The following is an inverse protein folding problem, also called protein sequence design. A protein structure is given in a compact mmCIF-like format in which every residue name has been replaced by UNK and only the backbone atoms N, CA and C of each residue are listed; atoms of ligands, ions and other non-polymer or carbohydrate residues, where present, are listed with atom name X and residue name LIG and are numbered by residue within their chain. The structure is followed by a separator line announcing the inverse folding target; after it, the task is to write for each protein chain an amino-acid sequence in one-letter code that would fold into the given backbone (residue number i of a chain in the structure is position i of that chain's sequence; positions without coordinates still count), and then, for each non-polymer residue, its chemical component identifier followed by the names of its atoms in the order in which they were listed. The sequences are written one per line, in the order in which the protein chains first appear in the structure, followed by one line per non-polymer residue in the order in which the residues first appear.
data_IF_320096754172
#
_entry.id   IF_320096754172
#
_cell.length_a   1.000
_cell.length_b   1.000
_cell.length_c   1.000
_cell.angle_alpha   90.00
_cell.angle_beta   90.00
_cell.angle_gamma   90.00
#
_symmetry.space_group_name_H-M   'P 1'
#
loop_
_entity.id
_entity.type
_entity.pdbx_description
1 polymer ?
#
# COMPACT_ATOMS: atom_id res chain seq x y z
N UNK A 1 -17.93 0.63 -19.43
CA UNK A 1 -18.37 -0.62 -19.17
C UNK A 1 -17.75 0.03 -17.26
N UNK A 2 -16.82 0.51 -16.83
CA UNK A 2 -16.56 1.13 -15.95
C UNK A 2 -17.76 2.24 -15.52
N UNK A 3 -17.75 2.94 -16.29
CA UNK A 3 -17.62 4.46 -16.32
C UNK A 3 -19.59 4.44 -15.72
N UNK A 4 -20.02 3.40 -16.29
CA UNK A 4 -21.73 3.42 -16.02
C UNK A 4 -22.35 2.65 -14.94
N UNK A 5 -20.75 2.06 -14.12
CA UNK A 5 -21.07 1.07 -12.95
C UNK A 5 -20.82 1.99 -12.26
N UNK A 6 -19.77 2.69 -12.01
CA UNK A 6 -19.47 4.15 -11.43
C UNK A 6 -20.87 5.31 -10.95
N UNK A 7 -21.26 5.58 -12.39
CA UNK A 7 -22.69 6.43 -12.45
C UNK A 7 -23.71 5.87 -11.85
N UNK A 8 -23.62 4.08 -12.10
CA UNK A 8 -25.28 3.63 -11.39
C UNK A 8 -24.95 3.81 -9.60
N UNK A 9 -23.74 3.17 -9.31
CA UNK A 9 -23.40 3.83 -7.80
C UNK A 9 -23.74 4.94 -7.15
N UNK A 10 -23.43 5.76 -7.76
CA UNK A 10 -23.80 7.36 -7.21
C UNK A 10 -25.09 8.22 -7.20
N UNK A 11 -25.79 6.93 -8.52
CA UNK A 11 -26.65 7.64 -8.51
C UNK A 11 -27.90 7.69 -7.50
N UNK A 12 -27.76 5.87 -7.33
CA UNK A 12 -29.25 5.02 -6.65
C UNK A 12 -28.44 4.39 -5.57
N UNK A 13 -27.34 4.48 -5.02
CA UNK A 13 -26.90 3.40 -3.75
C UNK A 13 -25.61 4.65 -3.21
N UNK A 14 -25.77 5.57 -2.79
CA UNK A 14 -25.62 6.47 -2.17
C UNK A 14 -24.93 7.03 -0.89
N UNK A 15 -25.29 5.61 -0.26
CA UNK A 15 -25.29 5.18 1.40
C UNK A 15 -24.15 5.37 2.26
N UNK A 16 -24.01 5.71 3.41
CA UNK A 16 -22.60 5.49 4.21
C UNK A 16 -22.28 4.05 3.87
N UNK A 17 -21.20 3.69 3.95
CA UNK A 17 -21.30 2.37 4.38
C UNK A 17 -20.89 1.90 5.75
N UNK A 18 -20.35 2.72 6.70
CA UNK A 18 -20.70 2.90 8.00
C UNK A 18 -22.04 2.91 8.57
N UNK A 19 -22.92 2.91 7.90
CA UNK A 19 -24.29 2.99 8.30
C UNK A 19 -24.54 1.49 8.39
N UNK A 20 -25.05 0.77 9.70
CA UNK A 20 -25.16 -0.55 9.91
C UNK A 20 -26.90 -0.54 10.02
N UNK A 21 -27.76 0.73 10.19
CA UNK A 21 -28.97 0.55 10.20
C UNK A 21 -30.01 0.86 8.84
N UNK A 22 -29.44 1.58 8.22
CA UNK A 22 -29.68 2.33 7.26
C UNK A 22 -29.73 1.10 5.79
N UNK A 23 -31.03 0.50 5.36
CA UNK A 23 -30.67 0.19 3.96
C UNK A 23 -29.59 0.39 2.91
N UNK A 24 -29.52 1.53 2.69
CA UNK A 24 -28.58 2.15 1.62
C UNK A 24 -26.91 1.88 1.99
N UNK A 25 -26.79 2.02 3.59
CA UNK A 25 -25.70 1.77 4.09
C UNK A 25 -25.10 0.19 4.12
N UNK A 26 -26.31 -0.57 4.39
CA UNK A 26 -26.20 -2.28 4.53
C UNK A 26 -25.94 -2.23 2.79
N UNK A 27 -26.46 -2.16 1.68
CA UNK A 27 -26.22 -2.46 0.52
C UNK A 27 -24.90 -1.68 -0.32
N UNK A 28 -24.24 -0.80 0.53
CA UNK A 28 -23.02 -0.51 0.27
C UNK A 28 -21.74 -1.14 0.63
N UNK A 29 -22.13 -1.58 1.98
CA UNK A 29 -20.96 -2.70 2.70
C UNK A 29 -21.11 -3.84 2.05
N UNK A 30 -21.85 -4.63 1.48
CA UNK A 30 -22.09 -5.97 0.65
C UNK A 30 -21.13 -5.34 -0.60
N UNK A 31 -21.67 -4.50 -1.46
CA UNK A 31 -20.83 -3.82 -2.26
C UNK A 31 -19.45 -4.18 -2.32
N UNK A 32 -18.98 -3.23 -1.22
CA UNK A 32 -17.31 -3.04 -1.01
C UNK A 32 -17.02 -4.28 -0.46
N UNK A 33 -17.28 -5.14 0.43
CA UNK A 33 -17.12 -6.59 0.64
C UNK A 33 -17.19 -7.54 -0.89
N UNK A 34 -17.95 -7.08 -1.78
CA UNK A 34 -17.71 -8.51 -2.63
C UNK A 34 -16.68 -7.87 -4.02
N UNK A 35 -16.57 -6.21 -3.82
CA UNK A 35 -15.43 -5.57 -4.47
C UNK A 35 -14.24 -6.59 -3.76
N UNK A 36 -13.65 -6.33 -2.34
CA UNK A 36 -12.38 -7.35 -1.66
C UNK A 36 -12.65 -8.14 -1.94
N UNK A 37 -13.48 -9.02 -1.96
CA UNK A 37 -13.51 -10.54 -2.37
C UNK A 37 -12.95 -11.03 -3.71
N UNK A 38 -13.15 -10.37 -4.72
CA UNK A 38 -12.87 -10.02 -6.04
C UNK A 38 -11.67 -10.18 -6.29
N UNK A 39 -10.88 -8.74 -5.42
CA UNK A 39 -9.20 -8.41 -5.88
C UNK A 39 -8.74 -9.60 -4.78
N UNK A 40 -9.55 -10.25 -4.07
CA UNK A 40 -8.51 -11.21 -3.00
C UNK A 40 -8.28 -12.22 -3.69
N UNK A 41 -8.94 -12.66 -4.60
CA UNK A 41 -9.04 -13.62 -5.26
C UNK A 41 -8.21 -13.58 -6.40
N UNK A 42 -7.90 -12.62 -7.57
CA UNK A 42 -6.79 -11.75 -8.10
C UNK A 42 -5.71 -12.01 -7.62
N UNK A 43 -5.55 -11.82 -6.46
CA UNK A 43 -4.46 -10.90 -5.85
C UNK A 43 -3.72 -12.84 -4.96
N UNK A 44 -4.32 -13.77 -4.81
CA UNK A 44 -4.21 -14.89 -3.66
C UNK A 44 -3.95 -14.63 -2.56
N UNK A 45 -5.15 -13.44 -2.37
CA UNK A 45 -4.63 -13.29 -0.79
C UNK A 45 -5.80 -13.28 0.16
N UNK A 46 -6.34 -12.88 1.40
CA UNK A 46 -7.28 -12.67 2.37
C UNK A 46 -7.79 -11.82 1.85
N UNK A 47 -9.20 -11.52 2.07
CA UNK A 47 -10.07 -10.32 2.19
C UNK A 47 -9.11 -9.02 3.11
N UNK A 48 -9.12 -9.81 4.55
CA UNK A 48 -8.46 -8.90 5.28
C UNK A 48 -7.19 -7.93 4.86
N UNK A 49 -6.52 -8.40 3.85
CA UNK A 49 -5.72 -8.32 3.55
C UNK A 49 -5.78 -6.94 2.13
N UNK A 50 -6.76 -6.73 2.02
CA UNK A 50 -6.96 -6.02 1.22
C UNK A 50 -7.76 -4.38 1.82
N UNK A 51 -6.80 -3.29 1.92
CA UNK A 51 -7.38 -2.06 1.92
C UNK A 51 -7.54 -1.18 1.24
N UNK A 52 -8.13 -0.40 0.99
CA UNK A 52 -8.74 0.64 -0.25
C UNK A 52 -8.15 1.55 0.47
N UNK A 53 -7.42 2.57 -0.56
CA UNK A 53 -6.87 3.69 -0.46
C UNK A 53 -7.44 4.53 -1.14
N UNK A 54 -6.98 6.30 -1.04
CA UNK A 54 -6.96 7.07 -2.67
C UNK A 54 -6.27 6.84 -3.86
N UNK A 55 -5.55 6.39 -3.38
CA UNK A 55 -4.77 5.83 -4.59
C UNK A 55 -2.65 5.14 -3.99
N UNK A 56 -2.17 5.14 -5.01
CA UNK A 56 -0.35 4.02 -5.03
C UNK A 56 0.07 5.06 -3.79
N UNK A 57 -0.04 6.64 -4.26
CA UNK A 57 1.06 7.42 -3.02
C UNK A 57 0.86 7.24 -1.77
N UNK A 58 -0.73 7.32 -1.07
CA UNK A 58 -1.24 7.44 0.39
C UNK A 58 -0.69 5.49 0.54
N UNK A 59 -1.12 4.47 -0.18
CA UNK A 59 -0.59 2.98 0.07
C UNK A 59 0.75 2.49 0.71
N UNK A 60 1.68 3.56 -0.45
CA UNK A 60 2.97 3.71 -0.09
C UNK A 60 3.62 4.42 0.97
N UNK A 61 2.92 5.14 1.55
CA UNK A 61 2.83 6.42 2.81
C UNK A 61 2.52 5.06 3.78
N UNK A 62 1.11 4.74 3.96
CA UNK A 62 0.69 4.02 4.81
C UNK A 62 1.40 2.50 5.09
N UNK A 63 2.19 2.05 4.34
CA UNK A 63 3.01 0.79 4.33
C UNK A 63 4.63 1.36 5.25
N UNK A 64 4.81 2.00 4.12
CA UNK A 64 6.62 2.34 5.05
C UNK A 64 6.44 3.12 6.01
N UNK A 65 5.59 4.10 6.44
CA UNK A 65 5.50 4.94 8.10
C UNK A 65 4.66 4.09 9.21
N UNK A 66 3.64 2.95 8.49
CA UNK A 66 3.31 2.00 9.47
C UNK A 66 3.69 1.12 9.84
N UNK A 67 4.59 0.37 9.34
CA UNK A 67 5.96 -0.61 9.87
C UNK A 67 7.14 -0.07 10.91
N UNK A 68 6.80 1.05 10.18
CA UNK A 68 8.07 1.88 11.45
C UNK A 68 7.63 2.37 12.57
N UNK A 69 6.71 3.02 12.15
CA UNK A 69 5.93 3.43 13.61
C UNK A 69 5.76 2.05 14.51
N UNK A 70 5.99 0.55 14.02
CA UNK A 70 5.68 -0.38 14.69
C UNK A 70 6.59 -0.82 15.61
N UNK A 71 7.69 -0.86 14.83
CA UNK A 71 8.86 -1.17 15.29
C UNK A 71 9.69 -0.12 16.68
N UNK A 72 8.82 0.97 16.46
CA UNK A 72 9.36 2.15 17.23
C UNK A 72 11.24 1.85 17.56
N UNK A 73 11.61 2.42 16.45
CA UNK A 73 13.33 2.36 16.24
C UNK A 73 13.97 0.81 16.49
N UNK A 74 13.34 0.27 16.80
CA UNK A 74 14.20 -1.48 17.26
C UNK A 74 15.08 -1.38 15.76
N UNK A 75 14.45 -1.19 14.46
CA UNK A 75 14.36 -1.69 13.11
C UNK A 75 14.29 -0.19 12.63
N UNK A 76 15.39 0.59 11.69
CA UNK A 76 15.61 1.61 11.58
C UNK A 76 16.62 1.21 10.35
N UNK A 77 16.99 0.62 9.58
CA UNK A 77 17.50 0.50 8.28
C UNK A 77 16.43 -0.26 7.43
N UNK A 78 16.46 0.65 6.19
CA UNK A 78 15.77 0.44 4.97
C UNK A 78 16.64 0.24 3.62
N UNK A 79 15.87 -0.66 2.86
CA UNK A 79 16.84 -1.14 1.50
C UNK A 79 15.96 -0.97 0.36
N UNK A 80 16.28 -0.04 -0.82
CA UNK A 80 15.29 0.29 -1.41
C UNK A 80 16.13 0.06 -2.78
N UNK A 81 15.60 0.54 -4.29
CA UNK A 81 16.18 0.54 -5.12
C UNK A 81 15.96 2.58 -5.51
N UNK A 82 16.95 2.91 -6.35
CA UNK A 82 17.00 4.13 -6.90
C UNK A 82 16.36 4.82 -8.21
N UNK A 83 15.58 3.62 -8.32
CA UNK A 83 14.64 3.45 -9.44
C UNK A 83 13.04 3.27 -9.55
N UNK A 84 12.65 3.24 -7.95
CA UNK A 84 11.47 3.27 -6.91
C UNK A 84 10.67 5.01 -7.90
N UNK A 85 9.26 4.92 -7.69
CA UNK A 85 8.45 5.59 -8.25
C UNK A 85 8.61 6.97 -7.30
N UNK A 86 8.54 8.18 -7.40
CA UNK A 86 8.83 9.39 -6.87
C UNK A 86 7.65 9.23 -5.33
N UNK A 87 6.92 8.92 -5.43
CA UNK A 87 6.05 8.52 -4.09
C UNK A 87 6.80 8.31 -3.01
N UNK A 88 7.64 6.71 -3.44
CA UNK A 88 8.50 5.92 -2.63
C UNK A 88 9.74 6.71 -2.05
N UNK A 89 10.33 7.03 -3.16
CA UNK A 89 11.94 8.16 -3.18
C UNK A 89 11.51 9.37 -1.83
N UNK A 90 10.13 9.77 -2.07
CA UNK A 90 10.00 11.06 -1.44
C UNK A 90 9.18 10.56 0.01
N UNK A 91 9.17 9.68 0.26
CA UNK A 91 8.71 9.27 2.05
C UNK A 91 10.12 8.70 2.44
N UNK A 92 10.75 7.83 1.55
CA UNK A 92 12.32 7.42 2.29
C UNK A 92 12.82 8.97 2.62
N UNK A 93 13.51 9.88 1.41
CA UNK A 93 13.81 11.14 1.97
C UNK A 93 13.27 11.93 3.38
N UNK A 94 12.04 11.89 3.79
CA UNK A 94 11.63 12.87 4.73
C UNK A 94 11.77 11.47 5.98
N UNK A 95 11.74 9.82 5.76
CA UNK A 95 12.41 8.90 6.93
C UNK A 95 13.52 9.28 7.17
N UNK A 96 14.44 9.65 6.46
CA UNK A 96 16.16 9.94 6.92
C UNK A 96 16.59 11.22 7.77
N UNK A 97 15.67 12.10 7.03
CA UNK A 97 15.63 12.97 8.06
C UNK A 97 15.14 12.95 9.63
N UNK A 98 14.19 11.76 9.58
CA UNK A 98 13.72 11.80 11.20
C UNK A 98 14.71 10.63 11.63
N UNK A 99 15.82 10.15 10.96
CA UNK A 99 16.91 9.79 11.53
C UNK A 99 17.03 7.87 11.18
N UNK A 100 16.13 7.77 10.23
CA UNK A 100 16.17 6.44 9.74
C UNK A 100 17.26 6.04 8.83
N UNK A 101 18.06 4.64 8.78
CA UNK A 101 19.11 4.61 7.63
C UNK A 101 18.76 4.14 6.33
N UNK A 102 18.90 4.62 5.28
CA UNK A 102 18.40 4.18 4.27
C UNK A 102 19.64 3.48 3.15
N UNK A 103 19.72 2.40 2.30
CA UNK A 103 20.51 1.99 1.37
C UNK A 103 19.75 1.99 0.24
N UNK A 104 20.15 3.10 -0.56
CA UNK A 104 19.46 2.83 -2.11
C UNK A 104 20.66 1.77 -2.65
N UNK A 105 19.90 0.84 -3.58
CA UNK A 105 21.01 -0.17 -4.69
C UNK A 105 20.34 0.69 -5.92
N UNK A 106 22.02 0.66 -6.93
CA UNK A 106 21.51 0.70 -7.82
C UNK A 106 21.18 -0.80 -8.82
N UNK A 107 19.96 -1.15 -9.87
CA UNK A 107 19.85 -2.27 -10.39
C UNK A 107 21.11 -2.17 -11.69
N UNK A 108 21.36 -3.48 -12.85
CA UNK A 108 22.03 -3.33 -13.43
C UNK A 108 21.45 -2.63 -14.45
N UNK A 109 22.18 -2.84 -15.80
CA UNK A 109 21.72 -2.26 -17.11
C UNK A 109 20.70 -2.66 -17.78
N UNK A 110 20.21 -3.77 -17.40
CA UNK A 110 19.02 -4.50 -17.72
C UNK A 110 17.60 -3.63 -16.60
N UNK A 111 18.02 -3.26 -15.77
CA UNK A 111 16.74 -2.58 -14.53
C UNK A 111 16.80 -3.86 -13.56
N UNK A 112 17.23 -4.74 -13.63
CA UNK A 112 17.59 -6.07 -12.73
C UNK A 112 18.31 -5.80 -11.47
N UNK A 113 17.73 -6.42 -10.44
CA UNK A 113 18.57 -6.14 -8.94
C UNK A 113 19.19 -7.92 -8.72
N UNK A 114 20.13 -8.12 -8.48
CA UNK A 114 20.54 -9.64 -8.06
C UNK A 114 20.41 -9.70 -6.47
N UNK A 115 19.70 -11.01 -6.34
CA UNK A 115 19.26 -10.95 -4.82
C UNK A 115 20.30 -10.76 -3.97
N UNK A 116 21.98 -11.58 -4.70
CA UNK A 116 23.47 -11.60 -3.94
C UNK A 116 23.36 -10.01 -3.03
N UNK A 117 23.19 -9.05 -4.26
CA UNK A 117 23.28 -7.64 -3.68
C UNK A 117 22.36 -7.45 -2.72
N UNK A 118 21.21 -7.73 -2.86
CA UNK A 118 20.44 -7.24 -1.25
C UNK A 118 20.48 -8.11 -0.03
N UNK A 119 20.87 -9.47 -0.05
CA UNK A 119 21.17 -10.23 0.87
C UNK A 119 22.65 -9.06 2.09
N UNK A 120 23.25 -8.94 1.04
CA UNK A 120 24.72 -8.50 1.43
C UNK A 120 24.26 -7.32 2.28
N UNK A 121 23.22 -6.37 2.50
CA UNK A 121 22.71 -5.20 2.66
C UNK A 121 21.92 -5.39 3.94
N UNK A 122 21.34 -6.65 3.91
CA UNK A 122 20.36 -7.11 5.09
C UNK A 122 21.10 -7.08 6.29
N UNK A 123 20.91 -7.37 7.33
CA UNK A 123 21.94 -6.85 8.90
C UNK A 123 20.23 -6.57 10.22
N UNK A 124 21.12 -6.44 11.37
CA UNK A 124 19.97 -6.89 12.58
C UNK A 124 19.09 -5.72 12.42
N UNK A 125 19.72 -4.57 12.10
CA UNK A 125 18.72 -3.10 11.54
C UNK A 125 17.88 -3.09 11.05
N UNK A 126 17.91 -4.21 9.88
CA UNK A 126 17.19 -3.91 8.94
C UNK A 126 15.48 -4.48 9.48
#
# INVERSE_FOLDING_TARGET
RIINKIINILKYHFGNYSSNSHFYGKYIKILIEKSRKIISKILNCKKKEIIFTSGATESINLALKGILNFYNSKKNHIITLKTEHKATLNTLKELEKLGYKITYLNPDKEGIISLKKIKKKINKKT
#
